data_IF_429328598841
#
_entry.id   IF_429328598841
#
_cell.length_a   1.000
_cell.length_b   1.000
_cell.length_c   1.000
_cell.angle_alpha   90.00
_cell.angle_beta   90.00
_cell.angle_gamma   90.00
#
_symmetry.space_group_name_H-M   'P 1'
#
loop_
_entity.id
_entity.type
_entity.pdbx_description
1 polymer ?
#
# COMPACT_ATOMS: atom_id res chain seq x y z
N UNK A 1 -1.39 0.75 -10.25
CA UNK A 1 -0.47 1.60 -9.49
C UNK A 1 0.86 1.47 -10.21
N UNK A 2 1.93 1.96 -10.22
CA UNK A 2 3.32 2.32 -10.52
C UNK A 2 3.69 1.14 -10.20
N UNK A 3 5.29 0.68 -10.52
CA UNK A 3 6.19 -0.19 -9.62
C UNK A 3 6.51 -0.49 -8.56
N UNK A 4 6.96 1.11 -7.83
CA UNK A 4 7.26 1.21 -6.81
C UNK A 4 6.36 1.14 -5.72
N UNK A 5 4.97 1.24 -6.05
CA UNK A 5 3.38 1.72 -5.23
C UNK A 5 3.40 0.03 -5.38
N UNK A 6 3.21 -1.01 -6.44
CA UNK A 6 3.09 -2.23 -6.00
C UNK A 6 4.48 -2.91 -5.58
N UNK A 7 5.27 -2.61 -5.25
CA UNK A 7 6.21 -3.12 -4.66
C UNK A 7 6.03 -3.03 -3.25
N UNK A 8 5.40 -1.89 -2.57
CA UNK A 8 5.22 -1.19 -1.48
C UNK A 8 4.05 -2.34 -0.71
N UNK A 9 2.94 -2.49 -1.79
CA UNK A 9 1.91 -3.23 -1.24
C UNK A 9 2.03 -4.80 -0.92
N UNK A 10 3.14 -5.53 -2.14
CA UNK A 10 3.33 -6.24 -1.58
C UNK A 10 4.61 -6.78 -0.12
N UNK A 11 5.37 -5.49 0.32
CA UNK A 11 6.25 -5.77 1.05
C UNK A 11 5.53 -5.78 2.46
N UNK A 12 3.85 -4.75 2.20
CA UNK A 12 3.46 -4.73 3.10
C UNK A 12 2.54 -5.46 3.79
N UNK A 13 2.32 -6.32 2.79
CA UNK A 13 1.45 -7.90 2.81
C UNK A 13 2.37 -9.09 3.42
N UNK A 14 3.44 -8.95 3.03
CA UNK A 14 4.28 -9.37 3.83
C UNK A 14 4.91 -9.16 5.57
N UNK A 15 4.65 -8.27 5.46
CA UNK A 15 5.41 -7.93 6.89
C UNK A 15 4.06 -6.90 7.42
N UNK A 16 2.81 -7.50 8.32
CA UNK A 16 1.69 -7.13 8.77
C UNK A 16 1.62 -6.27 10.28
N UNK A 17 2.49 -7.02 10.49
CA UNK A 17 3.01 -6.58 11.97
C UNK A 17 3.88 -5.34 12.45
N UNK A 18 3.88 -4.48 11.18
CA UNK A 18 4.18 -3.06 10.88
C UNK A 18 3.85 -2.33 10.82
N UNK A 19 2.38 -2.83 10.13
CA UNK A 19 1.36 -1.76 9.79
C UNK A 19 0.07 -2.03 11.36
N UNK A 20 -0.44 -0.66 11.08
CA UNK A 20 -1.61 -0.87 11.74
C UNK A 20 -2.98 -1.54 11.21
N UNK A 21 -3.62 -1.53 11.72
CA UNK A 21 -5.01 -2.39 11.56
C UNK A 21 -5.77 -1.81 10.45
N UNK A 22 -5.97 -0.52 10.79
CA UNK A 22 -6.08 0.39 8.93
C UNK A 22 -5.20 0.49 8.43
N UNK A 23 -3.99 0.53 8.12
CA UNK A 23 -3.05 0.18 7.40
C UNK A 23 -3.23 -0.76 6.73
N UNK A 24 -3.26 -1.82 6.92
CA UNK A 24 -3.40 -3.04 6.99
C UNK A 24 -4.68 -3.42 5.99
N UNK A 25 -5.99 -3.11 6.59
CA UNK A 25 -7.63 -3.09 5.78
C UNK A 25 -6.94 -1.76 4.19
N UNK A 26 -6.23 -0.75 4.91
CA UNK A 26 -6.05 -0.36 3.63
C UNK A 26 -5.49 -0.80 2.32
N UNK A 27 -3.85 -1.71 2.74
CA UNK A 27 -3.61 -2.03 1.59
C UNK A 27 -3.98 -3.28 0.92
N UNK A 28 -4.88 -4.21 2.18
CA UNK A 28 -5.55 -5.16 1.45
C UNK A 28 -6.74 -4.65 -0.13
N UNK A 29 -7.05 -3.47 -0.07
CA UNK A 29 -8.54 -3.03 -0.87
C UNK A 29 -7.29 -2.56 -1.93
N UNK A 30 -6.19 -1.69 -1.88
CA UNK A 30 -5.47 -1.41 -2.17
C UNK A 30 -5.06 -2.66 -3.84
N UNK A 31 -4.49 -4.05 -3.00
CA UNK A 31 -4.16 -5.33 -3.39
C UNK A 31 -5.19 -5.63 -4.43
N UNK A 32 -6.20 -5.73 -3.96
CA UNK A 32 -7.42 -5.88 -5.21
C UNK A 32 -7.97 -5.11 -5.89
N UNK A 33 -7.02 -3.73 -6.76
CA UNK A 33 -7.43 -2.73 -8.01
C UNK A 33 -6.73 -2.95 -8.93
N UNK A 34 -7.15 -3.38 -10.09
CA UNK A 34 -6.67 -3.99 -11.08
C UNK A 34 -5.48 -2.88 -11.26
N UNK A 35 -4.22 -3.70 -12.17
CA UNK A 35 -2.84 -2.83 -12.23
C UNK A 35 -2.96 -1.31 -12.72
N UNK A 36 -3.61 -1.38 -13.43
CA UNK A 36 -3.77 0.54 -14.18
C UNK A 36 -4.73 1.22 -13.16
N UNK A 37 -4.66 0.78 -12.40
CA UNK A 37 -5.61 1.51 -11.02
C UNK A 37 -4.51 2.64 -10.66
N UNK A 38 -5.16 3.63 -10.28
CA UNK A 38 -4.17 5.11 -10.25
C UNK A 38 -4.36 5.46 -8.54
N UNK A 39 -3.80 5.85 -7.82
CA UNK A 39 -3.99 6.47 -6.67
C UNK A 39 -4.32 7.77 -6.72
N UNK A 40 -4.94 8.28 -5.79
CA UNK A 40 -5.02 9.50 -5.68
C UNK A 40 -3.67 10.15 -4.75
N UNK A 41 -4.32 11.20 -5.07
CA UNK A 41 -2.90 12.11 -4.10
C UNK A 41 -3.04 11.31 -2.76
N UNK A 42 -4.12 11.23 -1.88
CA UNK A 42 -4.28 10.95 -0.69
C UNK A 42 -3.66 9.36 -0.59
N UNK A 43 -4.08 8.69 -1.24
CA UNK A 43 -3.83 7.17 -1.29
C UNK A 43 -2.31 7.48 -1.53
N UNK A 44 -1.73 8.34 -2.42
CA UNK A 44 -0.40 7.75 -2.45
C UNK A 44 0.49 8.46 -1.15
N UNK A 45 0.36 9.30 -0.59
CA UNK A 45 0.54 10.24 0.50
C UNK A 45 0.58 8.80 1.88
N UNK A 46 -0.45 8.07 1.89
CA UNK A 46 -0.35 6.92 2.84
C UNK A 46 0.32 5.92 2.53
N UNK A 47 0.34 5.16 0.98
CA UNK A 47 1.70 4.60 0.43
C UNK A 47 2.74 4.65 1.05
N UNK A 48 3.50 6.34 0.70
CA UNK A 48 4.55 6.20 0.93
C UNK A 48 4.97 6.55 2.83
N UNK A 49 3.64 7.01 3.41
CA UNK A 49 4.30 6.74 4.55
C UNK A 49 3.83 5.45 5.19
N UNK A 50 3.34 4.47 4.69
CA UNK A 50 3.45 2.56 5.07
C UNK A 50 5.02 2.24 4.38
N UNK A 51 5.36 2.98 3.21
CA UNK A 51 7.25 2.31 2.64
C UNK A 51 7.77 2.86 3.25
N UNK A 52 8.05 3.89 4.27
CA UNK A 52 8.61 4.34 5.03
C UNK A 52 9.19 3.33 6.42
N UNK A 53 8.38 2.63 6.93
CA UNK A 53 8.24 1.66 7.95
C UNK A 53 8.66 0.20 7.35
N UNK A 54 8.39 -0.02 5.79
CA UNK A 54 9.01 -1.40 5.84
C UNK A 54 10.74 -0.99 5.40
#
# INVERSE_FOLDING_TARGET
MNRVQKKIVSQAIDYPEKLTDWEYDFINNLADKEEDYVLSDKQNSIINRIGSKL
#
